data_IF_651520940708
#
_entry.id   IF_651520940708
#
_cell.length_a   1.000
_cell.length_b   1.000
_cell.length_c   1.000
_cell.angle_alpha   90.00
_cell.angle_beta   90.00
_cell.angle_gamma   90.00
#
_symmetry.space_group_name_H-M   'P 1'
#
loop_
_entity.id
_entity.type
_entity.pdbx_description
1 polymer ?
#
# COMPACT_ATOMS: atom_id res chain seq x y z
N UNK A 1 1.70 2.03 11.54
CA UNK A 1 1.98 2.40 12.74
C UNK A 1 2.39 2.01 13.57
N UNK A 2 2.64 0.28 13.57
CA UNK A 2 3.43 -0.52 14.56
C UNK A 2 4.85 -0.41 14.69
N UNK A 3 4.84 -0.19 13.24
CA UNK A 3 6.36 0.25 13.21
C UNK A 3 6.93 1.40 13.34
N UNK A 4 6.39 2.57 12.83
CA UNK A 4 6.84 3.77 13.60
C UNK A 4 7.26 3.70 14.81
N UNK A 5 6.00 3.26 15.69
CA UNK A 5 6.21 3.02 17.47
C UNK A 5 7.22 2.68 17.34
N UNK A 6 7.47 1.07 17.37
CA UNK A 6 8.89 0.46 17.64
C UNK A 6 9.86 1.30 17.26
N UNK A 7 10.07 1.95 15.82
CA UNK A 7 11.26 3.18 15.51
C UNK A 7 11.79 4.18 16.85
N UNK A 8 10.55 4.92 16.87
CA UNK A 8 10.34 5.66 17.75
C UNK A 8 10.67 5.22 19.26
N UNK A 9 10.24 4.03 19.90
CA UNK A 9 10.28 3.95 21.28
C UNK A 9 12.13 3.42 21.64
N UNK A 10 12.76 2.63 20.05
CA UNK A 10 14.15 2.05 20.33
C UNK A 10 14.99 3.27 20.15
N UNK A 11 14.85 4.32 18.97
CA UNK A 11 15.57 5.19 19.05
C UNK A 11 15.41 6.54 18.94
N UNK A 12 14.49 6.34 19.21
CA UNK A 12 13.79 8.08 18.95
C UNK A 12 12.86 8.79 18.12
N UNK A 13 12.72 10.18 18.36
CA UNK A 13 11.27 10.45 17.50
C UNK A 13 11.98 10.99 15.97
N UNK A 14 13.46 11.64 16.20
CA UNK A 14 14.20 11.88 15.16
C UNK A 14 14.47 11.10 14.20
N UNK A 15 13.78 10.96 12.90
CA UNK A 15 14.95 9.96 12.14
C UNK A 15 15.33 10.91 10.69
N UNK A 16 16.65 10.85 10.47
CA UNK A 16 17.45 11.26 10.08
C UNK A 16 17.68 10.57 8.60
N UNK A 17 17.56 11.33 7.28
CA UNK A 17 17.79 10.47 5.85
C UNK A 17 18.06 11.69 4.86
N UNK A 18 18.76 10.62 4.21
CA UNK A 18 19.14 11.89 2.95
C UNK A 18 18.07 11.50 1.94
N UNK A 19 17.89 12.75 1.40
CA UNK A 19 16.95 13.02 0.09
C UNK A 19 17.52 13.51 -1.20
N UNK A 20 16.71 12.99 -2.03
CA UNK A 20 17.54 13.95 -3.26
C UNK A 20 16.55 15.56 -2.89
N UNK A 21 17.06 16.56 -3.31
CA UNK A 21 16.19 17.70 -3.22
C UNK A 21 15.48 17.83 -4.80
N UNK A 22 14.84 18.24 -4.77
CA UNK A 22 14.50 17.67 -6.86
C UNK A 22 14.42 19.57 -7.11
N UNK A 23 14.35 20.02 -6.64
CA UNK A 23 15.55 21.91 -7.11
C UNK A 23 16.47 21.43 -7.51
N UNK A 24 17.87 20.94 -7.04
CA UNK A 24 19.33 21.27 -6.65
C UNK A 24 19.21 20.13 -7.78
N UNK A 25 18.82 18.71 -7.34
CA UNK A 25 19.58 17.33 -7.77
C UNK A 25 20.56 17.20 -7.14
N UNK A 26 20.62 17.86 -5.64
CA UNK A 26 22.00 17.18 -4.67
C UNK A 26 21.30 16.81 -3.61
N UNK A 27 22.48 15.54 -2.77
CA UNK A 27 21.44 15.11 -1.73
C UNK A 27 21.51 16.12 -0.78
N UNK A 28 20.20 15.81 0.15
CA UNK A 28 20.41 17.05 1.41
C UNK A 28 20.26 15.94 2.53
N UNK A 29 20.64 16.19 4.06
CA UNK A 29 20.58 15.52 4.97
C UNK A 29 19.02 15.88 5.86
N UNK A 30 17.72 15.38 6.11
CA UNK A 30 16.62 16.12 6.50
C UNK A 30 16.42 15.43 7.77
N UNK A 31 16.13 15.75 8.71
CA UNK A 31 15.49 15.57 10.03
C UNK A 31 13.99 15.40 10.04
N UNK A 32 13.07 14.35 10.11
CA UNK A 32 11.79 13.92 10.33
C UNK A 32 11.31 13.47 11.56
N UNK A 33 10.85 14.42 12.10
CA UNK A 33 10.10 13.96 13.49
C UNK A 33 8.86 13.14 13.56
N UNK A 34 9.08 11.67 13.42
CA UNK A 34 8.18 10.48 13.78
C UNK A 34 6.97 10.43 14.01
N UNK A 35 6.89 11.25 14.75
CA UNK A 35 5.73 11.92 15.79
C UNK A 35 4.41 12.18 14.89
N UNK A 36 4.58 13.06 14.17
CA UNK A 36 4.45 14.60 13.33
C UNK A 36 3.42 13.73 12.00
N UNK A 37 4.25 12.15 11.52
CA UNK A 37 3.26 11.64 10.83
C UNK A 37 1.81 11.25 10.81
N UNK A 38 0.66 11.67 9.91
CA UNK A 38 -0.55 11.79 10.25
C UNK A 38 -0.84 10.43 9.48
N UNK A 39 -2.19 10.53 9.64
CA UNK A 39 -2.69 9.33 8.86
C UNK A 39 -3.46 9.76 7.57
N UNK A 40 -3.32 8.66 6.68
CA UNK A 40 -3.73 9.26 5.63
C UNK A 40 -5.45 9.13 5.14
N UNK A 41 -5.42 10.48 4.33
CA UNK A 41 -7.35 10.68 4.28
C UNK A 41 -7.40 9.16 3.88
N UNK A 42 -9.03 9.00 4.32
CA UNK A 42 -9.85 7.90 3.63
C UNK A 42 -11.45 8.70 3.79
N UNK A 43 -11.97 8.45 2.77
CA UNK A 43 -13.51 8.62 3.05
C UNK A 43 -14.62 8.01 3.88
N UNK A 44 -14.03 8.19 4.79
CA UNK A 44 -15.18 7.24 5.58
C UNK A 44 -16.42 7.15 5.47
N UNK A 45 -17.07 7.71 4.46
CA UNK A 45 -18.75 7.41 3.91
C UNK A 45 -18.52 6.15 3.02
N UNK A 46 -17.54 5.76 2.46
CA UNK A 46 -17.37 4.48 1.71
C UNK A 46 -17.32 3.23 2.95
N UNK A 47 -16.79 3.54 3.84
CA UNK A 47 -17.18 2.54 4.85
C UNK A 47 -17.81 2.79 5.63
N UNK A 48 -18.43 1.31 5.75
CA UNK A 48 -19.39 0.82 6.99
C UNK A 48 -18.73 0.24 8.15
N UNK A 49 -19.07 0.50 9.34
CA UNK A 49 -18.07 0.35 10.41
C UNK A 49 -18.31 -1.50 10.83
N UNK A 50 -17.61 -2.19 10.64
CA UNK A 50 -17.44 -4.05 11.05
C UNK A 50 -17.94 -4.82 9.61
N UNK A 51 -17.99 -3.99 8.49
CA UNK A 51 -18.45 -4.60 7.15
C UNK A 51 -16.51 -4.35 6.21
N UNK A 52 -15.99 -5.80 6.15
CA UNK A 52 -14.77 -5.41 5.31
C UNK A 52 -15.22 -6.11 3.79
N UNK A 53 -16.43 -5.47 3.51
CA UNK A 53 -17.01 -5.75 1.82
C UNK A 53 -16.80 -4.11 1.11
N UNK A 54 -16.65 -4.03 0.21
CA UNK A 54 -16.88 -2.91 -0.82
C UNK A 54 -17.49 -2.97 -2.08
N UNK A 55 -18.67 -2.89 -2.72
CA UNK A 55 -18.96 -3.39 -4.13
C UNK A 55 -18.12 -1.89 -5.10
N UNK A 56 -17.84 -2.23 -5.75
CA UNK A 56 -17.83 -1.35 -7.13
C UNK A 56 -17.99 -1.69 -8.83
N UNK A 57 -18.13 -1.01 -9.46
CA UNK A 57 -18.86 -1.49 -10.79
C UNK A 57 -16.80 -0.66 -11.42
N UNK A 58 -16.97 -2.04 -12.24
CA UNK A 58 -15.90 -1.96 -13.29
C UNK A 58 -15.62 -1.14 -14.24
N UNK A 59 -14.90 -0.01 -14.66
CA UNK A 59 -15.21 1.09 -15.39
C UNK A 59 -15.45 0.62 -16.78
N UNK A 60 -14.49 -0.49 -17.42
CA UNK A 60 -14.68 -0.98 -18.59
C UNK A 60 -15.69 -2.30 -18.55
N UNK A 61 -15.24 -3.61 -18.62
CA UNK A 61 -16.61 -4.84 -18.53
C UNK A 61 -17.87 -4.38 -17.42
N UNK A 62 -17.81 -3.24 -17.18
CA UNK A 62 -19.36 -3.13 -16.44
C UNK A 62 -19.62 -3.96 -15.55
N UNK A 63 -19.20 -4.68 -14.90
CA UNK A 63 -19.35 -5.45 -14.39
C UNK A 63 -19.48 -5.42 -12.84
N UNK A 64 -20.09 -5.67 -12.04
CA UNK A 64 -20.15 -4.82 -10.13
C UNK A 64 -19.10 -6.66 -9.55
N UNK A 65 -18.13 -6.10 -8.91
CA UNK A 65 -17.46 -6.56 -8.19
C UNK A 65 -17.37 -6.19 -6.65
N UNK A 66 -17.28 -7.11 -5.44
CA UNK A 66 -17.65 -6.66 -4.26
C UNK A 66 -15.65 -7.35 -4.13
N UNK A 67 -15.10 -6.32 -3.23
CA UNK A 67 -13.83 -6.36 -2.91
C UNK A 67 -13.51 -6.46 -1.38
N UNK A 68 -12.92 -6.94 -0.79
CA UNK A 68 -12.69 -7.00 0.74
C UNK A 68 -10.75 -6.19 1.02
N UNK A 69 -10.90 -5.60 2.01
CA UNK A 69 -8.95 -5.33 2.10
C UNK A 69 -8.62 -6.44 3.15
N UNK A 70 -7.52 -6.34 2.37
CA UNK A 70 -6.27 -7.63 2.87
C UNK A 70 -6.40 -7.72 4.76
N UNK A 71 -7.16 -8.76 5.33
CA UNK A 71 -6.33 -8.64 6.49
C UNK A 71 -5.50 -9.65 6.82
N UNK A 72 -4.91 -9.64 7.67
CA UNK A 72 -3.44 -10.48 8.19
C UNK A 72 -3.65 -12.39 7.74
N UNK A 73 -4.92 -12.92 7.72
CA UNK A 73 -4.87 -14.26 7.52
C UNK A 73 -5.08 -14.14 6.12
N UNK A 74 -5.54 -13.10 5.28
CA UNK A 74 -5.61 -13.30 3.18
C UNK A 74 -4.31 -13.42 3.21
N UNK A 75 -3.22 -12.58 3.89
CA UNK A 75 -2.09 -12.13 3.34
C UNK A 75 -1.24 -13.27 3.90
N UNK A 76 -1.31 -14.18 4.78
CA UNK A 76 -0.69 -15.09 4.68
C UNK A 76 -0.88 -16.16 3.88
N UNK A 77 -1.99 -16.42 3.18
CA UNK A 77 -2.64 -17.27 1.93
C UNK A 77 -1.71 -16.94 0.83
N UNK A 78 -1.79 -15.47 0.54
CA UNK A 78 -1.40 -14.63 -0.74
C UNK A 78 0.19 -15.52 -0.74
N UNK A 79 0.83 -14.84 0.78
CA UNK A 79 2.27 -15.45 0.51
C UNK A 79 2.47 -16.97 0.83
N UNK A 80 1.73 -17.67 1.16
CA UNK A 80 1.72 -19.36 0.70
C UNK A 80 1.55 -19.64 -0.75
N UNK A 81 0.75 -19.00 -1.31
CA UNK A 81 0.82 -18.97 -3.05
C UNK A 81 1.62 -18.89 -3.67
N UNK A 82 1.71 -17.70 -3.35
CA UNK A 82 3.30 -17.10 -4.15
C UNK A 82 4.54 -17.68 -4.15
N UNK A 83 5.19 -18.08 -2.57
CA UNK A 83 6.07 -18.99 -2.68
C UNK A 83 5.58 -20.24 -3.56
N UNK A 84 4.42 -20.77 -3.71
CA UNK A 84 4.43 -21.84 -4.34
C UNK A 84 4.26 -21.85 -6.01
N UNK A 85 3.83 -20.66 -6.42
CA UNK A 85 4.15 -20.07 -7.94
C UNK A 85 5.84 -19.58 -7.82
N UNK A 86 6.20 -19.38 -7.36
CA UNK A 86 8.11 -18.94 -7.24
C UNK A 86 8.40 -20.36 -7.48
N UNK A 87 8.16 -21.78 -6.96
CA UNK A 87 9.17 -22.55 -7.01
C UNK A 87 8.99 -22.76 -8.61
N UNK A 88 8.07 -22.60 -9.12
CA UNK A 88 7.52 -22.99 -11.14
C UNK A 88 7.76 -21.50 -11.67
N UNK A 89 8.95 -20.97 -11.06
CA UNK A 89 9.64 -19.59 -11.65
C UNK A 89 8.27 -18.70 -12.38
N UNK A 90 7.42 -18.42 -11.89
CA UNK A 90 5.97 -17.57 -12.96
C UNK A 90 5.82 -16.47 -11.25
N UNK A 91 6.23 -15.27 -11.61
CA UNK A 91 5.57 -14.54 -11.36
C UNK A 91 4.40 -13.58 -11.09
N UNK A 92 3.02 -14.11 -10.58
CA UNK A 92 2.01 -13.77 -10.45
C UNK A 92 1.32 -12.94 -9.11
N UNK A 93 2.30 -12.07 -8.76
CA UNK A 93 1.93 -11.19 -7.43
C UNK A 93 0.89 -10.61 -7.24
N UNK A 94 0.56 -9.70 -8.80
CA UNK A 94 -0.75 -8.94 -8.69
C UNK A 94 -1.95 -9.96 -9.12
N UNK A 95 -1.76 -11.02 -9.98
CA UNK A 95 -3.08 -11.66 -10.24
C UNK A 95 -3.36 -12.34 -9.13
N UNK A 96 -2.27 -12.93 -8.51
CA UNK A 96 -2.51 -13.52 -6.88
C UNK A 96 -3.23 -12.77 -5.97
N UNK A 97 -2.73 -11.32 -5.63
CA UNK A 97 -3.58 -10.49 -4.87
C UNK A 97 -4.69 -10.40 -5.36
N UNK A 98 -5.36 -9.98 -6.43
CA UNK A 98 -6.72 -9.52 -6.89
C UNK A 98 -7.58 -11.06 -6.88
N UNK A 99 -7.01 -12.05 -7.08
CA UNK A 99 -7.41 -13.43 -6.78
C UNK A 99 -8.07 -13.72 -5.46
N UNK A 100 -7.85 -12.84 -4.59
CA UNK A 100 -7.84 -12.97 -2.82
C UNK A 100 -8.65 -11.48 -2.37
N UNK A 101 -8.25 -10.63 -2.84
CA UNK A 101 -8.93 -9.31 -3.03
C UNK A 101 -10.40 -9.05 -3.43
N UNK A 102 -10.74 -10.09 -4.42
CA UNK A 102 -12.01 -10.01 -4.87
C UNK A 102 -13.24 -11.16 -4.47
N UNK A 103 -14.08 -10.45 -3.45
CA UNK A 103 -14.35 -11.52 -2.95
C UNK A 103 -16.48 -11.92 -3.47
N UNK A 104 -16.45 -11.13 -4.69
CA UNK A 104 -18.05 -11.92 -5.36
C UNK A 104 -17.71 -11.22 -6.54
N UNK A 105 -18.36 -11.65 -7.40
CA UNK A 105 -18.54 -10.98 -9.03
C UNK A 105 -19.87 -11.10 -9.25
N UNK A 106 -20.97 -10.25 -9.72
CA UNK A 106 -22.38 -10.02 -9.96
C UNK A 106 -22.77 -10.58 -9.06
N UNK A 107 -23.04 -10.59 -7.61
CA UNK A 107 -23.15 -11.26 -6.79
C UNK A 107 -22.91 -12.85 -6.42
N UNK A 108 -22.03 -13.03 -7.27
CA UNK A 108 -21.44 -14.58 -7.02
C UNK A 108 -20.16 -14.60 -5.80
N UNK A 109 -20.51 -15.61 -5.30
CA UNK A 109 -18.78 -15.95 -4.09
C UNK A 109 -18.09 -17.11 -4.92
N UNK A 110 -18.58 -17.20 -5.63
CA UNK A 110 -17.65 -18.71 -6.05
C UNK A 110 -16.55 -18.66 -6.17
N UNK A 111 -15.32 -19.26 -5.65
CA UNK A 111 -14.22 -18.67 -5.70
C UNK A 111 -13.45 -18.90 -7.10
N UNK A 112 -14.17 -20.17 -7.93
CA UNK A 112 -13.51 -20.73 -9.25
C UNK A 112 -13.53 -19.87 -10.02
N UNK A 113 -14.91 -19.10 -9.94
CA UNK A 113 -15.25 -17.99 -10.81
C UNK A 113 -14.94 -16.89 -10.73
N UNK A 114 -14.53 -16.46 -9.90
CA UNK A 114 -13.52 -15.27 -9.53
C UNK A 114 -12.72 -15.31 -10.18
N UNK A 115 -11.74 -16.89 -9.60
CA UNK A 115 -10.26 -17.07 -9.80
C UNK A 115 -10.31 -16.93 -11.60
N UNK A 116 -11.23 -17.36 -11.97
CA UNK A 116 -11.62 -17.69 -13.60
C UNK A 116 -11.45 -16.22 -14.32
N UNK A 117 -12.58 -15.37 -13.62
CA UNK A 117 -12.35 -14.02 -14.14
C UNK A 117 -11.13 -13.44 -14.00
N UNK A 118 -10.23 -13.58 -12.83
CA UNK A 118 -9.10 -12.93 -12.67
C UNK A 118 -7.97 -13.09 -14.02
N UNK A 119 -8.13 -14.46 -14.02
CA UNK A 119 -7.18 -14.91 -15.35
C UNK A 119 -7.52 -15.07 -16.48
N UNK A 120 -8.96 -14.88 -16.76
CA UNK A 120 -9.20 -14.59 -18.22
C UNK A 120 -9.71 -13.34 -18.78
N UNK A 121 -10.86 -12.91 -17.76
CA UNK A 121 -11.83 -11.66 -18.12
C UNK A 121 -11.66 -10.13 -18.10
N UNK A 122 -10.65 -10.17 -16.47
CA UNK A 122 -9.94 -9.01 -16.10
C UNK A 122 -9.11 -8.12 -17.10
N UNK A 123 -9.95 -6.76 -17.34
CA UNK A 123 -8.92 -6.09 -18.02
C UNK A 123 -8.08 -4.96 -17.64
N UNK A 124 -7.14 -5.03 -18.19
CA UNK A 124 -6.06 -3.97 -17.10
C UNK A 124 -6.90 -2.66 -16.14
N UNK A 125 -7.53 -2.08 -17.01
CA UNK A 125 -7.96 -0.92 -16.62
C UNK A 125 -9.41 -1.08 -15.42
N UNK A 126 -9.84 -2.11 -15.45
CA UNK A 126 -10.56 -2.46 -14.68
C UNK A 126 -9.42 -2.73 -13.21
N UNK A 127 -8.92 -3.72 -13.07
CA UNK A 127 -7.47 -3.91 -12.55
C UNK A 127 -7.16 -2.73 -12.33
N UNK A 128 -7.13 -1.49 -12.97
CA UNK A 128 -6.31 -0.53 -12.11
C UNK A 128 -7.27 0.20 -11.28
N UNK A 129 -8.60 0.14 -11.35
CA UNK A 129 -10.07 1.02 -10.67
C UNK A 129 -9.85 -0.07 -9.37
N UNK A 130 -9.66 -1.59 -9.37
CA UNK A 130 -9.60 -2.02 -8.34
C UNK A 130 -8.63 -1.79 -7.21
N UNK A 131 -7.27 -1.84 -7.80
CA UNK A 131 -6.07 -1.31 -6.81
C UNK A 131 -6.24 0.13 -6.13
N UNK A 132 -6.78 1.41 -7.21
CA UNK A 132 -7.17 2.22 -6.70
C UNK A 132 -8.18 2.73 -6.26
N UNK A 133 -8.98 1.87 -6.25
CA UNK A 133 -10.56 1.75 -4.86
C UNK A 133 -10.07 0.97 -4.05
N UNK A 134 -9.33 0.05 -3.60
CA UNK A 134 -8.67 -0.73 -2.44
C UNK A 134 -7.41 0.47 -1.79
N UNK A 135 -7.06 1.03 -2.60
CA UNK A 135 -5.57 2.27 -2.01
C UNK A 135 -6.69 3.40 -1.22
N UNK A 136 -7.91 3.96 -1.95
CA UNK A 136 -7.87 4.60 -0.88
C UNK A 136 -9.24 4.70 0.29
N UNK A 137 -9.42 2.96 0.27
CA UNK A 137 -10.47 2.52 1.41
C UNK A 137 -9.55 1.74 2.44
N UNK A 138 -8.10 2.19 2.07
CA UNK A 138 -7.06 0.70 3.01
C UNK A 138 -6.57 2.02 4.09
N UNK A 139 -6.71 1.89 5.08
CA UNK A 139 -6.09 2.68 5.85
C UNK A 139 -4.41 2.41 6.35
N UNK A 140 -3.98 3.56 6.41
CA UNK A 140 -2.46 3.78 6.60
C UNK A 140 -2.00 4.99 6.77
N UNK A 141 -0.31 4.87 7.13
CA UNK A 141 -0.10 6.27 8.17
C UNK A 141 0.31 6.88 6.69
N UNK A 142 -0.04 8.63 6.50
CA UNK A 142 1.14 8.78 5.41
C UNK A 142 2.66 9.24 5.71
N UNK A 143 3.36 8.21 4.72
CA UNK A 143 4.75 8.81 5.01
C UNK A 143 5.38 9.58 4.61
N UNK A 144 4.23 10.68 3.70
CA UNK A 144 4.86 12.32 2.78
C UNK A 144 4.98 12.79 3.88
N UNK A 145 5.93 13.76 3.98
CA UNK A 145 6.46 14.97 5.20
C UNK A 145 6.94 16.14 4.26
N UNK A 146 6.47 17.19 4.19
CA UNK A 146 7.27 18.24 4.00
C UNK A 146 8.06 18.79 4.37
N UNK A 147 9.88 18.82 3.88
CA UNK A 147 10.61 18.81 4.40
C UNK A 147 11.00 20.33 3.92
N UNK A 148 12.31 21.33 4.64
CA UNK A 148 12.65 22.53 4.17
C UNK A 148 13.76 22.44 3.19
N UNK A 149 13.95 23.04 2.06
CA UNK A 149 14.71 23.16 0.85
C UNK A 149 15.48 24.47 1.82
N UNK A 150 16.82 23.45 2.16
CA UNK A 150 17.50 24.57 2.77
C UNK A 150 18.26 25.57 2.09
N UNK A 151 18.40 25.89 0.93
CA UNK A 151 18.75 27.06 -0.34
C UNK A 151 17.66 28.16 -0.43
N UNK A 152 16.43 27.47 -1.04
CA UNK A 152 15.23 28.30 -1.31
C UNK A 152 14.58 28.80 -0.55
N UNK A 153 14.59 28.09 1.28
CA UNK A 153 13.65 28.38 2.13
C UNK A 153 12.01 27.84 1.64
N UNK A 154 11.90 27.05 0.69
CA UNK A 154 11.15 26.54 0.02
C UNK A 154 10.65 25.10 0.81
N UNK A 155 9.22 24.31 0.58
CA UNK A 155 9.62 23.02 1.30
C UNK A 155 9.11 21.88 0.08
N UNK A 156 9.35 21.01 -0.03
CA UNK A 156 9.46 19.65 -0.92
C UNK A 156 8.98 18.40 -0.02
N UNK A 157 8.02 17.67 -0.95
CA UNK A 157 7.68 16.58 -0.01
C UNK A 157 8.42 15.56 -0.13
N UNK A 158 8.82 14.79 1.09
CA UNK A 158 9.74 13.61 1.04
C UNK A 158 8.89 12.27 1.77
N UNK A 159 9.33 11.01 1.14
CA UNK A 159 8.06 10.18 1.39
C UNK A 159 9.63 9.28 2.15
N UNK A 160 9.00 8.76 3.65
CA UNK A 160 10.07 8.04 3.99
C UNK A 160 9.80 6.44 3.66
N UNK A 161 10.98 5.93 3.49
CA UNK A 161 10.90 4.66 3.11
C UNK A 161 11.39 3.93 4.80
N UNK A 162 9.82 2.80 4.91
CA UNK A 162 10.80 1.83 5.75
C UNK A 162 11.21 0.82 5.60
N UNK A 163 12.86 0.92 5.70
CA UNK A 163 13.49 -0.02 4.85
C UNK A 163 14.55 -0.58 5.90
N UNK A 164 15.58 -1.32 5.69
CA UNK A 164 16.83 -1.69 6.92
C UNK A 164 17.27 -0.54 7.75
N UNK A 165 17.51 0.50 6.63
CA UNK A 165 18.20 1.90 7.74
C UNK A 165 17.10 2.23 8.46
N UNK A 166 15.91 2.43 7.87
CA UNK A 166 15.08 2.34 9.00
C UNK A 166 14.67 2.42 10.35
N UNK A 167 15.50 1.05 10.85
CA UNK A 167 15.65 0.11 12.20
C UNK A 167 16.75 0.18 12.57
N UNK A 168 17.64 -0.25 11.70
CA UNK A 168 19.44 -0.03 12.20
C UNK A 168 19.95 0.83 11.39
N UNK A 169 20.05 2.49 12.12
CA UNK A 169 20.86 3.50 11.36
C UNK A 169 21.82 3.50 10.90
N UNK A 170 22.78 2.83 12.30
CA UNK A 170 24.13 2.50 12.25
C UNK A 170 24.66 1.45 11.61
N UNK A 171 23.93 0.75 10.52
CA UNK A 171 24.11 -1.08 10.12
C UNK A 171 25.46 -0.61 8.76
N UNK A 172 25.97 0.48 8.35
CA UNK A 172 26.81 0.72 7.54
C UNK A 172 28.12 0.81 7.66
N UNK A 173 28.42 0.34 9.40
CA UNK A 173 29.74 0.43 10.02
C UNK A 173 30.65 -0.26 9.56
#
# INVERSE_FOLDING_TARGET
AIMIAARVLGYGKDYVCNVMNPNTGEEQEVTVDLTQLGEKEIDWNLITPGVNKFDLELPASKRQVTISCLSQSVQKKIEAELKGLAKLKRNANLTTMLKHVIVAIDGETDNAKVRKFVDKDLLAIDSRAIRQHLKSITPDINLTVEVPDEETGDTFPVTIVIGLDFFWPDHKL
#
